data_IF_977472600277
#
_entry.id   IF_977472600277
#
_cell.length_a   1.000
_cell.length_b   1.000
_cell.length_c   1.000
_cell.angle_alpha   90.00
_cell.angle_beta   90.00
_cell.angle_gamma   90.00
#
_symmetry.space_group_name_H-M   'P 1'
#
loop_
_entity.id
_entity.type
_entity.pdbx_description
1 polymer ?
#
# COMPACT_ATOMS: atom_id res chain seq x y z
N UNK A 1 45.02 1.57 38.95
CA UNK A 1 44.58 2.06 38.29
C UNK A 1 43.94 0.95 37.16
N UNK A 2 43.02 0.88 36.46
CA UNK A 2 42.81 0.20 34.73
C UNK A 2 41.57 -0.93 34.85
N UNK A 3 40.05 -0.30 34.42
CA UNK A 3 39.18 -1.34 33.98
C UNK A 3 38.14 -0.05 33.20
N UNK A 4 38.96 -0.12 32.32
CA UNK A 4 37.61 0.87 30.98
C UNK A 4 37.72 0.16 29.61
N UNK A 5 38.11 -0.95 29.46
CA UNK A 5 38.05 -1.44 27.43
C UNK A 5 36.66 -2.38 27.25
N UNK A 6 36.07 -2.57 27.89
CA UNK A 6 35.01 -3.93 27.76
C UNK A 6 33.80 -3.13 27.98
N UNK A 7 33.37 -2.23 27.30
CA UNK A 7 32.07 -1.33 26.77
C UNK A 7 32.09 -0.51 25.30
N UNK A 8 33.21 -1.03 24.49
CA UNK A 8 32.81 -0.16 23.15
C UNK A 8 32.63 -1.52 21.97
N UNK A 9 32.99 -2.43 22.23
CA UNK A 9 32.36 -3.91 21.29
C UNK A 9 31.09 -4.39 21.17
N UNK A 10 30.19 -3.86 22.39
CA UNK A 10 28.75 -4.03 22.63
C UNK A 10 28.08 -3.39 21.63
N UNK A 11 28.41 -1.93 21.68
CA UNK A 11 27.70 -0.92 20.85
C UNK A 11 27.66 -1.14 19.51
N UNK A 12 28.46 -1.06 19.26
CA UNK A 12 29.29 -1.23 17.52
C UNK A 12 28.63 -2.61 17.01
N UNK A 13 28.33 -4.02 17.80
CA UNK A 13 27.77 -4.70 17.41
C UNK A 13 25.95 -4.89 16.96
N UNK A 14 25.25 -3.69 17.90
CA UNK A 14 24.01 -3.59 17.74
C UNK A 14 23.57 -2.50 16.64
N UNK A 15 24.56 -1.52 16.38
CA UNK A 15 24.68 -0.26 15.23
C UNK A 15 24.75 -0.99 13.97
N UNK A 16 26.22 -2.24 14.35
CA UNK A 16 25.61 -2.84 12.81
C UNK A 16 24.33 -3.92 12.69
N UNK A 17 24.06 -4.53 13.62
CA UNK A 17 22.12 -4.86 13.44
C UNK A 17 21.21 -4.31 13.06
N UNK A 18 21.12 -3.10 13.48
CA UNK A 18 20.47 -1.95 12.81
C UNK A 18 20.65 -1.93 11.62
N UNK A 19 21.56 -1.48 11.29
CA UNK A 19 22.01 -1.00 9.69
C UNK A 19 21.71 -2.11 9.01
N UNK A 20 21.80 -3.41 8.94
CA UNK A 20 21.42 -4.74 8.16
C UNK A 20 20.33 -4.80 7.89
N UNK A 21 19.16 -4.24 8.97
CA UNK A 21 17.58 -4.69 8.81
C UNK A 21 17.27 -3.40 8.19
N UNK A 22 17.59 -2.21 8.15
CA UNK A 22 17.18 -0.90 7.67
C UNK A 22 17.59 -1.72 5.71
N UNK A 23 18.48 -2.20 5.59
CA UNK A 23 19.25 -2.61 4.18
C UNK A 23 18.09 -3.17 3.79
N UNK A 24 17.28 -4.66 4.36
CA UNK A 24 16.37 -5.40 4.64
C UNK A 24 15.19 -4.66 3.98
N UNK A 25 14.73 -4.06 5.29
CA UNK A 25 13.24 -3.29 4.55
C UNK A 25 13.23 -2.42 3.51
N UNK A 26 14.32 -1.36 3.04
CA UNK A 26 14.49 -0.60 1.74
C UNK A 26 14.91 -1.38 1.03
N UNK A 27 15.80 -2.58 0.94
CA UNK A 27 15.49 -3.85 -0.80
C UNK A 27 14.20 -3.79 -0.84
N UNK A 28 13.19 -4.47 0.33
CA UNK A 28 11.92 -5.21 0.64
C UNK A 28 11.30 -3.78 -0.15
N UNK A 29 11.31 -2.67 0.41
CA UNK A 29 10.09 -1.57 -0.21
C UNK A 29 10.88 -1.23 -1.54
N UNK A 30 11.49 -1.48 -1.74
CA UNK A 30 12.03 -1.42 -3.44
C UNK A 30 11.53 -2.14 -4.64
N UNK A 31 11.66 -3.48 -4.04
CA UNK A 31 11.38 -4.16 -4.78
C UNK A 31 9.65 -4.53 -5.01
N UNK A 32 8.84 -4.54 -3.97
CA UNK A 32 7.31 -4.39 -3.64
C UNK A 32 6.84 -3.03 -4.55
N UNK A 33 8.19 -1.85 -4.51
CA UNK A 33 7.18 -0.72 -5.58
C UNK A 33 7.65 -1.14 -7.35
N UNK A 34 8.54 -1.52 -7.30
CA UNK A 34 8.73 -2.04 -9.04
C UNK A 34 8.23 -3.41 -9.19
N UNK A 35 7.35 -3.91 -8.79
CA UNK A 35 6.32 -4.92 -9.04
C UNK A 35 4.48 -4.28 -9.13
N UNK A 36 4.65 -3.47 -8.98
CA UNK A 36 3.28 -2.42 -8.83
C UNK A 36 3.45 -2.61 -10.38
N UNK A 37 3.35 -3.54 -11.46
CA UNK A 37 2.80 -3.25 -13.15
C UNK A 37 1.66 -2.52 -12.87
N UNK A 38 1.21 -1.57 -13.48
CA UNK A 38 0.47 -0.68 -13.86
C UNK A 38 -1.27 -1.93 -14.10
N UNK A 39 -0.98 -2.66 -13.36
CA UNK A 39 -2.33 -3.72 -13.79
C UNK A 39 -3.81 -2.95 -14.09
N UNK A 40 -4.23 -2.80 -15.30
CA UNK A 40 -5.14 -2.49 -16.27
C UNK A 40 -6.65 -3.30 -15.56
N UNK A 41 -6.89 -3.19 -14.27
CA UNK A 41 -7.75 -3.67 -13.70
C UNK A 41 -9.26 -2.96 -14.06
N UNK A 42 -9.03 -2.03 -15.24
CA UNK A 42 -10.35 -1.00 -15.42
C UNK A 42 -10.09 -1.34 -16.80
N UNK A 43 -10.14 -2.81 -17.22
CA UNK A 43 -9.97 -2.92 -19.32
C UNK A 43 -11.89 -2.69 -19.33
N UNK A 44 -12.55 -3.48 -18.74
CA UNK A 44 -13.73 -3.40 -18.67
C UNK A 44 -14.38 -2.07 -18.73
N UNK A 45 -14.16 -0.85 -17.49
CA UNK A 45 -14.59 0.23 -17.64
C UNK A 45 -14.30 1.02 -19.25
N UNK A 46 -14.21 0.43 -19.78
CA UNK A 46 -14.58 1.81 -21.46
C UNK A 46 -15.38 2.40 -21.49
N UNK A 47 -15.09 3.54 -21.91
CA UNK A 47 -16.15 4.86 -22.57
C UNK A 47 -17.63 4.50 -22.44
N UNK A 48 -18.17 3.20 -23.16
CA UNK A 48 -19.45 2.94 -23.08
C UNK A 48 -19.56 2.29 -21.77
N UNK A 49 -18.91 1.58 -21.16
CA UNK A 49 -19.31 1.34 -19.47
C UNK A 49 -19.50 2.33 -18.55
N UNK A 50 -18.58 3.30 -18.80
CA UNK A 50 -18.84 4.59 -18.26
C UNK A 50 -20.34 5.16 -18.56
N UNK A 51 -20.50 5.71 -19.60
CA UNK A 51 -21.61 6.50 -20.12
C UNK A 51 -23.02 5.47 -19.72
N UNK A 52 -22.75 4.90 -19.77
CA UNK A 52 -23.74 3.63 -19.03
C UNK A 52 -24.47 3.62 -17.59
N UNK A 53 -23.07 3.29 -17.11
CA UNK A 53 -22.74 3.03 -15.72
C UNK A 53 -23.42 5.28 -14.71
N UNK A 54 -22.98 6.17 -15.58
CA UNK A 54 -23.35 7.39 -15.33
C UNK A 54 -24.73 7.82 -15.23
N UNK A 55 -25.35 7.09 -16.33
CA UNK A 55 -27.16 7.15 -17.01
C UNK A 55 -27.68 6.73 -15.64
N UNK A 56 -27.24 6.26 -14.40
CA UNK A 56 -28.18 5.96 -13.28
C UNK A 56 -28.10 5.18 -12.42
N UNK A 57 -26.65 4.78 -12.19
CA UNK A 57 -26.00 3.47 -11.38
C UNK A 57 -24.94 4.35 -10.54
N UNK A 58 -24.54 5.83 -11.14
CA UNK A 58 -23.49 6.27 -10.54
C UNK A 58 -23.90 7.83 -10.05
N UNK A 59 -24.41 8.55 -9.17
CA UNK A 59 -24.46 9.88 -8.80
C UNK A 59 -24.10 11.10 -9.72
N UNK A 60 -25.15 12.21 -9.88
CA UNK A 60 -24.61 12.92 -10.92
C UNK A 60 -23.26 13.74 -10.23
N UNK A 61 -21.81 13.72 -11.34
CA UNK A 61 -21.06 14.78 -11.11
C UNK A 61 -19.82 13.57 -10.49
N UNK A 62 -19.94 12.76 -10.08
CA UNK A 62 -19.09 11.60 -9.66
C UNK A 62 -18.76 10.65 -10.77
N UNK A 63 -17.26 10.25 -10.74
CA UNK A 63 -17.02 8.87 -11.98
C UNK A 63 -17.30 7.35 -11.21
N UNK A 64 -17.84 6.80 -12.49
CA UNK A 64 -17.41 5.50 -11.89
C UNK A 64 -16.55 4.41 -11.31
N UNK A 65 -15.19 5.45 -11.51
CA UNK A 65 -14.07 4.76 -10.52
C UNK A 65 -14.13 5.29 -8.79
N UNK A 66 -14.43 6.98 -8.91
CA UNK A 66 -14.97 7.23 -7.91
C UNK A 66 -15.65 6.50 -6.81
N UNK A 67 -16.58 5.70 -7.35
CA UNK A 67 -18.21 5.73 -6.83
C UNK A 67 -17.24 4.40 -5.94
N UNK A 68 -16.67 2.69 -7.15
CA UNK A 68 -16.01 2.13 -7.12
C UNK A 68 -15.28 2.20 -5.63
N UNK A 69 -14.47 3.14 -5.53
CA UNK A 69 -13.19 3.25 -4.08
C UNK A 69 -13.97 3.98 -3.00
N UNK A 70 -15.76 4.43 -3.15
CA UNK A 70 -16.28 4.88 -2.06
C UNK A 70 -17.17 3.41 -1.58
N UNK A 71 -17.14 2.55 -2.77
CA UNK A 71 -18.37 1.56 -2.20
C UNK A 71 -16.95 0.06 -1.42
N UNK A 72 -15.53 0.28 -2.33
CA UNK A 72 -14.60 -0.58 -1.10
C UNK A 72 -14.14 0.31 0.11
N UNK A 73 -13.59 1.44 0.59
CA UNK A 73 -14.33 2.63 1.59
C UNK A 73 -14.81 2.10 2.69
N UNK A 74 -16.20 1.77 1.92
CA UNK A 74 -17.43 1.36 2.54
C UNK A 74 -17.28 -0.05 3.56
N UNK A 75 -16.86 -0.77 2.34
CA UNK A 75 -17.03 -1.98 2.53
C UNK A 75 -16.31 -2.53 4.30
N UNK A 76 -15.30 -1.53 3.74
CA UNK A 76 -13.48 -1.90 4.55
C UNK A 76 -14.30 -1.58 6.19
N UNK A 77 -15.04 -0.40 5.96
CA UNK A 77 -15.90 0.17 7.40
C UNK A 77 -16.76 -1.11 8.00
N UNK A 78 -17.56 -1.33 6.78
CA UNK A 78 -18.32 -1.97 7.71
C UNK A 78 -17.44 -3.59 7.86
N UNK A 79 -17.02 -4.18 7.65
CA UNK A 79 -16.27 -5.38 8.15
C UNK A 79 -15.25 -5.23 8.81
N UNK A 80 -14.11 -3.96 8.89
CA UNK A 80 -13.13 -3.86 9.89
C UNK A 80 -11.92 -4.49 9.67
N UNK A 81 -11.97 -5.22 8.73
CA UNK A 81 -10.85 -5.52 7.48
C UNK A 81 -9.86 -4.55 7.17
N UNK A 82 -9.00 -4.52 7.76
CA UNK A 82 -7.50 -3.01 7.63
C UNK A 82 -6.96 -3.92 6.68
N UNK A 83 -6.95 -2.38 5.11
CA UNK A 83 -6.74 -3.11 3.67
C UNK A 83 -7.31 -3.85 2.57
N UNK A 84 -8.86 -3.80 3.26
CA UNK A 84 -10.03 -4.70 2.58
C UNK A 84 -10.22 -3.47 1.15
N UNK A 85 -10.47 -2.50 1.45
CA UNK A 85 -10.16 -1.49 0.54
C UNK A 85 -9.53 -1.21 -1.21
N UNK A 86 -8.29 -1.57 0.13
CA UNK A 86 -7.04 -1.59 -1.52
C UNK A 86 -7.12 -2.69 -1.91
N UNK A 87 -7.40 -3.87 -1.47
CA UNK A 87 -7.53 -5.21 -2.61
C UNK A 87 -8.70 -5.36 -3.04
N UNK A 88 -9.72 -4.49 -2.63
CA UNK A 88 -11.06 -4.62 -3.49
C UNK A 88 -10.82 -3.98 -4.72
N UNK A 89 -10.44 -2.60 -4.43
CA UNK A 89 -10.27 -1.61 -5.56
C UNK A 89 -9.09 -1.82 -6.24
#
# INVERSE_FOLDING_TARGET
MHKTEENTNAKTRREKKSSNYDYLLNARKNATDSSKTKETGFEWLTEHSRNFLAAGYVPQGITPETRIKEISDRAEKILGIKGFSDKFF
#
